data_IF_633462251420
#
_entry.id   IF_633462251420
#
_cell.length_a   1.000
_cell.length_b   1.000
_cell.length_c   1.000
_cell.angle_alpha   90.00
_cell.angle_beta   90.00
_cell.angle_gamma   90.00
#
_symmetry.space_group_name_H-M   'P 1'
#
loop_
_entity.id
_entity.type
_entity.pdbx_description
1 polymer ?
#
# COMPACT_ATOMS: atom_id res chain seq x y z
N UNK A 1 -44.82 -35.90 13.72
CA UNK A 1 -43.37 -35.97 13.61
C UNK A 1 -42.92 -35.03 13.35
N UNK A 2 -43.15 -33.35 13.71
CA UNK A 2 -43.10 -31.95 13.63
C UNK A 2 -41.46 -32.30 13.29
N UNK A 3 -41.46 -31.46 11.72
CA UNK A 3 -40.14 -30.98 11.83
C UNK A 3 -39.77 -29.40 12.23
N UNK A 4 -38.69 -29.08 13.27
CA UNK A 4 -38.30 -28.24 13.38
C UNK A 4 -37.44 -27.32 12.29
N UNK A 5 -38.01 -26.22 12.07
CA UNK A 5 -37.81 -25.44 11.37
C UNK A 5 -36.64 -24.76 11.77
N UNK A 6 -35.23 -24.40 11.97
CA UNK A 6 -33.97 -24.38 12.44
C UNK A 6 -33.87 -22.92 11.52
N UNK A 7 -34.72 -21.77 11.86
CA UNK A 7 -34.31 -20.64 11.49
C UNK A 7 -33.12 -19.72 11.72
N UNK A 8 -32.12 -19.64 11.15
CA UNK A 8 -30.76 -19.18 11.31
C UNK A 8 -31.07 -17.61 11.95
N UNK A 9 -31.07 -17.53 12.81
CA UNK A 9 -31.39 -15.70 13.60
C UNK A 9 -30.66 -14.91 12.80
N UNK A 10 -31.35 -13.77 11.86
CA UNK A 10 -31.27 -13.18 11.48
C UNK A 10 -30.40 -11.92 11.91
N UNK A 11 -29.11 -12.26 11.89
CA UNK A 11 -28.62 -10.67 11.92
C UNK A 11 -28.89 -9.61 11.94
N UNK A 12 -29.88 -8.66 12.82
CA UNK A 12 -30.40 -7.79 12.27
C UNK A 12 -29.56 -6.68 12.53
N UNK A 13 -29.82 -5.64 11.24
CA UNK A 13 -28.61 -4.60 10.60
C UNK A 13 -28.00 -3.90 11.42
N UNK A 14 -28.52 -3.22 12.83
CA UNK A 14 -28.02 -2.82 14.02
C UNK A 14 -26.70 -3.50 14.55
N UNK A 15 -26.41 -4.73 14.85
CA UNK A 15 -25.18 -5.52 14.95
C UNK A 15 -24.10 -5.33 13.97
N UNK A 16 -24.36 -5.32 12.88
CA UNK A 16 -23.69 -5.16 11.79
C UNK A 16 -23.17 -3.75 11.54
N UNK A 17 -23.72 -2.77 11.53
CA UNK A 17 -23.89 -0.94 11.67
C UNK A 17 -22.66 -1.10 12.85
N UNK A 18 -23.02 -1.36 13.79
CA UNK A 18 -22.30 -1.28 15.23
C UNK A 18 -20.73 -1.50 14.94
N UNK A 19 -20.73 -2.96 14.62
CA UNK A 19 -19.09 -3.79 14.68
C UNK A 19 -18.41 -3.12 13.01
N UNK A 20 -18.85 -2.57 12.18
CA UNK A 20 -18.42 -2.03 11.55
C UNK A 20 -18.19 -0.33 11.41
N UNK A 21 -18.63 0.13 12.07
CA UNK A 21 -18.66 1.61 12.49
C UNK A 21 -17.58 1.83 13.93
N UNK A 22 -17.32 0.79 14.32
CA UNK A 22 -15.90 0.72 15.35
C UNK A 22 -14.47 0.16 14.56
N UNK A 23 -14.85 -0.62 13.66
CA UNK A 23 -13.20 -0.95 13.03
C UNK A 23 -12.33 0.64 12.82
N UNK A 24 -11.09 0.23 13.08
CA UNK A 24 -10.19 1.46 12.54
C UNK A 24 -9.54 1.90 11.22
N UNK A 25 -11.13 1.10 9.89
CA UNK A 25 -10.64 1.61 8.85
C UNK A 25 -11.78 1.87 8.11
N UNK A 26 -11.63 2.51 7.19
CA UNK A 26 -13.07 3.11 6.18
C UNK A 26 -13.49 1.91 5.58
N UNK A 27 -14.71 1.77 5.67
CA UNK A 27 -15.41 0.30 5.03
C UNK A 27 -16.54 1.37 4.01
N UNK A 28 -16.46 0.65 2.55
CA UNK A 28 -17.24 1.10 1.57
C UNK A 28 -18.10 -0.19 1.14
N UNK A 29 -19.26 -0.47 0.76
CA UNK A 29 -19.84 -1.96 -0.32
C UNK A 29 -20.57 -1.16 -1.45
N UNK A 30 -19.74 -1.36 -2.86
CA UNK A 30 -20.72 -1.22 -4.13
C UNK A 30 -21.09 -1.99 -4.79
N UNK A 31 -21.95 -1.50 -5.65
CA UNK A 31 -22.57 -2.86 -6.18
C UNK A 31 -21.89 -2.34 -7.87
N UNK A 32 -22.14 -3.35 -8.96
CA UNK A 32 -21.37 -3.71 -9.92
C UNK A 32 -21.74 -2.44 -10.76
N UNK A 33 -22.56 -1.74 -10.65
CA UNK A 33 -22.38 0.12 -10.77
C UNK A 33 -21.38 1.13 -10.46
N UNK A 34 -21.37 0.79 -9.27
CA UNK A 34 -20.40 1.50 -8.49
C UNK A 34 -21.00 2.57 -7.25
N UNK A 35 -22.34 1.67 -7.50
CA UNK A 35 -23.32 2.72 -6.62
C UNK A 35 -23.12 2.45 -4.96
N UNK A 36 -22.62 3.29 -3.70
CA UNK A 36 -22.47 2.73 -2.65
C UNK A 36 -23.84 2.22 -2.15
N UNK A 37 -23.77 0.97 -1.52
CA UNK A 37 -24.76 0.41 -1.10
C UNK A 37 -24.51 0.69 0.63
N UNK A 38 -23.41 0.68 1.31
CA UNK A 38 -22.79 0.87 2.13
C UNK A 38 -21.72 1.31 2.80
N UNK A 39 -21.67 2.29 3.56
CA UNK A 39 -20.54 2.74 4.47
C UNK A 39 -20.21 2.67 5.62
N UNK A 40 -19.30 2.83 6.08
CA UNK A 40 -18.90 3.42 7.61
C UNK A 40 -19.26 4.62 7.67
N UNK A 41 -18.93 5.57 8.72
CA UNK A 41 -18.41 7.33 9.21
C UNK A 41 -16.89 7.13 8.86
N UNK A 42 -16.25 6.66 9.28
CA UNK A 42 -14.63 6.33 9.09
C UNK A 42 -14.37 6.76 7.77
N UNK A 43 -15.26 5.34 6.54
CA UNK A 43 -14.97 5.76 5.47
C UNK A 43 -15.30 7.28 4.56
N UNK A 44 -16.55 7.92 5.22
CA UNK A 44 -16.45 8.93 5.04
C UNK A 44 -15.72 10.25 5.07
N UNK A 45 -15.44 9.78 6.85
CA UNK A 45 -14.09 11.21 6.65
C UNK A 45 -12.94 10.90 5.96
N UNK A 46 -12.52 9.29 5.47
CA UNK A 46 -11.36 9.27 5.26
C UNK A 46 -11.48 10.02 3.47
N UNK A 47 -12.62 10.36 3.13
CA UNK A 47 -13.12 10.56 1.29
C UNK A 47 -13.13 12.17 1.59
N UNK A 48 -13.06 12.53 2.57
CA UNK A 48 -13.83 14.15 3.11
C UNK A 48 -15.21 14.31 2.57
N UNK A 49 -16.33 13.48 2.71
CA UNK A 49 -17.36 13.58 2.30
C UNK A 49 -18.20 13.00 3.73
N UNK A 50 -19.80 13.36 3.15
CA UNK A 50 -20.21 12.74 4.45
C UNK A 50 -21.21 11.83 3.89
N UNK A 51 -21.19 10.63 5.04
CA UNK A 51 -22.22 9.38 4.56
C UNK A 51 -23.31 9.05 4.29
N UNK A 52 -24.20 10.37 4.12
CA UNK A 52 -25.20 10.84 3.18
C UNK A 52 -24.66 10.86 2.06
N UNK A 53 -23.99 12.13 1.77
CA UNK A 53 -23.38 11.98 0.33
C UNK A 53 -23.41 10.53 -0.02
N UNK A 54 -21.84 9.67 0.41
CA UNK A 54 -21.41 8.51 -0.40
C UNK A 54 -22.57 7.70 -0.50
N UNK A 55 -23.75 7.65 0.27
CA UNK A 55 -24.91 6.46 -0.10
C UNK A 55 -25.75 7.38 -1.23
N UNK A 56 -25.77 8.84 -0.96
CA UNK A 56 -26.23 9.25 -2.41
C UNK A 56 -25.54 9.16 -3.40
N UNK A 57 -24.33 8.60 -3.95
CA UNK A 57 -23.01 9.14 -4.66
C UNK A 57 -23.00 10.26 -5.36
N UNK A 58 -23.24 11.20 -3.80
CA UNK A 58 -23.13 12.29 -3.95
C UNK A 58 -21.23 12.95 -4.28
N UNK A 59 -20.91 13.54 -4.92
CA UNK A 59 -19.61 14.12 -5.08
C UNK A 59 -19.45 16.41 -5.35
N UNK A 60 -18.94 16.68 -4.20
CA UNK A 60 -18.42 18.31 -4.73
C UNK A 60 -18.02 18.45 -5.28
N UNK A 61 -18.34 19.51 -6.17
CA UNK A 61 -17.22 20.18 -7.22
C UNK A 61 -16.12 20.12 -6.85
N UNK A 62 -14.84 19.81 -7.95
CA UNK A 62 -13.65 19.37 -7.71
C UNK A 62 -13.26 18.61 -7.02
N UNK A 63 -13.88 17.49 -6.51
CA UNK A 63 -13.71 16.45 -5.48
C UNK A 63 -13.61 15.42 -6.83
N UNK A 64 -12.16 14.91 -6.62
CA UNK A 64 -11.77 13.93 -7.10
C UNK A 64 -11.03 12.49 -6.61
N UNK A 65 -10.77 11.56 -7.22
CA UNK A 65 -9.77 10.38 -6.38
C UNK A 65 -8.70 10.30 -7.54
N UNK A 66 -7.35 10.06 -6.85
CA UNK A 66 -6.30 10.09 -8.36
C UNK A 66 -5.56 8.85 -7.74
N UNK A 67 -4.64 8.38 -8.58
CA UNK A 67 -3.54 7.52 -8.28
C UNK A 67 -2.45 8.85 -7.19
N UNK A 68 -1.73 7.97 -6.81
CA UNK A 68 -0.18 8.53 -6.04
C UNK A 68 0.46 9.50 -7.45
N UNK A 69 0.59 9.45 -8.53
CA UNK A 69 1.68 10.15 -9.58
C UNK A 69 0.50 11.32 -9.83
N UNK A 70 -1.30 11.78 -9.63
CA UNK A 70 -2.05 12.81 -9.34
C UNK A 70 -3.24 12.71 -10.70
N UNK A 71 -2.58 11.02 -11.56
CA UNK A 71 -4.17 10.54 -12.46
C UNK A 71 -5.14 10.50 -11.94
N UNK A 72 -6.58 11.11 -12.49
CA UNK A 72 -7.92 10.43 -11.88
C UNK A 72 -7.99 8.98 -12.16
N UNK A 73 -8.27 8.35 -11.15
CA UNK A 73 -8.59 6.93 -11.02
C UNK A 73 -10.30 6.75 -11.92
N UNK A 74 -10.13 5.53 -12.54
CA UNK A 74 -11.60 5.44 -13.15
C UNK A 74 -12.41 5.28 -11.76
N UNK A 75 -13.99 5.82 -11.71
CA UNK A 75 -14.93 5.87 -10.93
C UNK A 75 -16.05 5.58 -10.82
N UNK A 76 -16.99 4.63 -10.10
CA UNK A 76 -18.07 4.31 -10.32
C UNK A 76 -17.70 2.54 -11.14
N UNK A 77 -18.72 2.71 -12.16
CA UNK A 77 -18.39 1.28 -12.73
C UNK A 77 -17.40 0.87 -13.29
N UNK A 78 -16.61 1.80 -13.73
CA UNK A 78 -15.37 1.44 -14.30
C UNK A 78 -14.60 0.64 -13.60
N UNK A 79 -14.27 1.36 -12.32
CA UNK A 79 -13.44 0.69 -11.25
C UNK A 79 -13.95 -0.87 -10.90
N UNK A 80 -15.25 -0.81 -10.45
CA UNK A 80 -15.79 -1.87 -10.39
C UNK A 80 -16.17 -3.14 -10.94
N UNK A 81 -16.23 -2.95 -12.27
CA UNK A 81 -15.73 -3.81 -13.42
C UNK A 81 -14.42 -4.26 -13.81
N UNK A 82 -13.06 -3.31 -13.24
CA UNK A 82 -11.94 -3.36 -13.12
C UNK A 82 -11.35 -4.85 -12.17
N UNK A 83 -12.40 -4.48 -11.11
CA UNK A 83 -12.02 -5.60 -9.97
C UNK A 83 -12.56 -6.39 -10.20
N UNK A 84 -14.09 -6.51 -10.51
CA UNK A 84 -15.14 -7.94 -11.09
C UNK A 84 -14.43 -8.65 -11.91
N UNK A 85 -13.74 -8.22 -13.15
CA UNK A 85 -13.13 -8.98 -14.18
C UNK A 85 -12.08 -9.35 -13.67
N UNK A 86 -11.02 -8.43 -13.16
CA UNK A 86 -10.14 -9.01 -12.78
C UNK A 86 -9.66 -9.93 -11.90
N UNK A 87 -8.55 -9.84 -11.01
CA UNK A 87 -8.03 -11.28 -9.80
C UNK A 87 -8.83 -10.86 -8.67
N UNK A 88 -9.98 -10.79 -8.72
CA UNK A 88 -11.08 -10.21 -7.53
C UNK A 88 -10.54 -9.40 -6.65
N UNK A 89 -9.13 -9.23 -6.70
CA UNK A 89 -8.38 -7.97 -6.00
C UNK A 89 -7.71 -6.93 -6.39
N UNK A 90 -8.09 -5.98 -6.18
CA UNK A 90 -6.85 -4.83 -6.49
C UNK A 90 -6.90 -3.79 -4.86
N UNK A 91 -5.15 -3.39 -5.34
CA UNK A 91 -4.70 -2.52 -3.67
C UNK A 91 -3.91 -1.76 -4.05
N UNK A 92 -4.16 -0.11 -4.27
CA UNK A 92 -3.79 1.17 -5.18
C UNK A 92 -3.69 2.22 -3.87
N UNK A 93 -2.58 2.90 -3.59
CA UNK A 93 -2.24 3.95 -3.02
C UNK A 93 -3.14 5.06 -3.79
N UNK A 94 -4.28 5.90 -2.98
CA UNK A 94 -5.21 6.80 -3.68
C UNK A 94 -5.07 7.98 -2.91
N UNK A 95 -5.38 9.26 -3.43
CA UNK A 95 -4.77 10.72 -3.02
C UNK A 95 -6.53 11.06 -3.26
N UNK A 96 -7.05 11.72 -2.38
CA UNK A 96 -8.02 12.41 -2.38
C UNK A 96 -7.94 13.78 -2.70
N UNK A 97 -8.34 14.23 -3.68
CA UNK A 97 -8.43 15.67 -4.65
C UNK A 97 -9.22 16.35 -4.13
N UNK A 98 -9.15 17.52 -3.73
CA UNK A 98 -10.39 18.94 -3.67
C UNK A 98 -9.65 20.30 -4.61
N UNK A 99 -10.31 20.50 -5.60
CA UNK A 99 -9.95 22.12 -6.27
C UNK A 99 -8.91 21.71 -6.41
N UNK A 100 -8.24 20.67 -6.61
CA UNK A 100 -6.74 20.66 -7.10
C UNK A 100 -5.66 20.70 -6.28
N UNK A 101 -5.87 20.82 -5.06
CA UNK A 101 -5.36 20.20 -3.57
C UNK A 101 -5.44 18.51 -3.71
N UNK A 102 -4.12 18.31 -3.30
CA UNK A 102 -4.22 17.05 -2.66
C UNK A 102 -4.46 16.88 -1.50
N UNK A 103 -4.77 15.97 -0.66
CA UNK A 103 -5.49 16.23 1.07
C UNK A 103 -5.12 14.62 1.42
N UNK A 104 -5.81 13.88 1.98
CA UNK A 104 -5.94 12.62 2.09
C UNK A 104 -5.02 11.38 1.35
N UNK A 105 -4.45 10.97 1.86
CA UNK A 105 -3.56 9.87 1.41
C UNK A 105 -4.12 8.06 1.76
N UNK A 106 -4.52 7.46 0.77
CA UNK A 106 -5.29 6.30 1.56
C UNK A 106 -4.11 5.08 0.99
N UNK A 107 -4.89 3.72 1.46
CA UNK A 107 -4.74 2.67 0.65
C UNK A 107 -6.24 2.16 0.83
N UNK A 108 -6.30 2.12 -0.71
CA UNK A 108 -7.82 1.45 -1.03
C UNK A 108 -7.18 0.05 -1.58
N UNK A 109 -8.26 -0.79 -0.62
CA UNK A 109 -7.96 -2.46 -1.32
C UNK A 109 -9.42 -2.15 -1.49
N UNK A 110 -9.29 -2.67 -2.90
CA UNK A 110 -10.82 -3.75 -3.62
C UNK A 110 -10.90 -4.82 -3.33
N UNK A 111 -11.97 -5.56 -3.15
CA UNK A 111 -12.04 -7.46 -2.85
C UNK A 111 -13.77 -7.16 -3.94
N UNK A 112 -13.79 -7.97 -4.86
CA UNK A 112 -14.43 -8.71 -5.28
C UNK A 112 -15.52 -9.72 -4.24
N UNK A 113 -16.78 -9.29 -3.94
CA UNK A 113 -17.43 -9.79 -2.87
C UNK A 113 -18.69 -10.06 -3.40
N UNK A 114 -20.10 -11.34 -3.14
CA UNK A 114 -21.18 -11.94 -3.26
C UNK A 114 -22.20 -10.87 -2.57
N UNK A 115 -22.88 -9.85 -2.60
CA UNK A 115 -23.67 -9.35 -1.48
C UNK A 115 -25.23 -9.69 -1.87
N UNK A 116 -26.26 -10.47 -1.38
CA UNK A 116 -27.37 -11.05 -1.52
C UNK A 116 -27.31 -11.21 -3.53
N UNK A 117 -26.72 -12.41 -3.44
CA UNK A 117 -26.38 -13.35 -4.69
C UNK A 117 -26.08 -12.52 -6.08
N UNK A 118 -25.44 -11.17 -5.88
CA UNK A 118 -25.08 -9.91 -6.79
C UNK A 118 -23.71 -9.42 -6.69
N UNK A 119 -22.73 -9.45 -7.71
CA UNK A 119 -21.74 -8.74 -7.53
C UNK A 119 -21.22 -7.68 -7.07
N UNK A 120 -20.49 -7.46 -6.20
CA UNK A 120 -19.91 -6.50 -5.51
C UNK A 120 -18.93 -6.18 -5.04
N UNK A 121 -18.11 -5.09 -4.95
CA UNK A 121 -17.04 -4.69 -4.09
C UNK A 121 -16.61 -4.48 -3.32
N UNK A 122 -16.22 -4.67 -2.09
CA UNK A 122 -16.00 -3.99 -0.69
C UNK A 122 -14.77 -3.21 -0.76
N UNK A 123 -14.55 -2.06 -0.69
CA UNK A 123 -13.70 -1.72 -0.04
C UNK A 123 -12.89 -1.37 1.24
N UNK A 124 -12.09 -1.04 1.43
CA UNK A 124 -11.08 -0.94 2.59
C UNK A 124 -10.11 0.32 2.26
N UNK A 125 -10.76 1.08 2.64
CA UNK A 125 -9.59 2.23 3.18
C UNK A 125 -8.95 2.75 4.35
N UNK A 126 -7.61 2.74 4.18
CA UNK A 126 -6.52 3.24 5.56
C UNK A 126 -5.82 3.89 5.47
N UNK A 127 -5.44 5.23 5.97
CA UNK A 127 -4.70 5.93 6.52
C UNK A 127 -3.27 5.59 5.66
N UNK A 128 -2.76 6.69 4.62
CA UNK A 128 -0.92 5.64 4.54
C UNK A 128 -0.29 6.26 6.03
N UNK A 129 -0.41 7.20 6.74
CA UNK A 129 -0.14 7.51 8.25
C UNK A 129 -1.06 6.55 9.34
N UNK A 130 -1.07 5.70 9.86
CA UNK A 130 -1.57 4.99 10.54
C UNK A 130 -0.59 4.36 11.53
N UNK A 131 -0.74 5.08 12.65
CA UNK A 131 0.25 4.86 14.14
C UNK A 131 -0.15 3.18 14.21
N UNK A 132 0.48 2.18 14.32
CA UNK A 132 0.33 1.22 14.03
C UNK A 132 0.86 0.86 15.81
N UNK A 133 -0.19 0.87 16.68
CA UNK A 133 0.09 0.43 18.13
C UNK A 133 0.61 -0.81 18.62
N UNK A 134 1.07 -1.64 17.80
CA UNK A 134 1.33 -2.67 18.32
C UNK A 134 2.39 -2.99 17.71
N UNK A 135 3.74 -2.84 17.21
CA UNK A 135 4.76 -3.38 16.85
C UNK A 135 5.83 -2.15 16.92
N UNK A 136 5.86 -1.58 18.50
CA UNK A 136 6.84 -1.01 19.20
C UNK A 136 8.77 -1.20 19.00
N UNK A 137 8.92 -0.72 18.37
CA UNK A 137 10.41 -0.46 18.10
C UNK A 137 10.78 -1.35 16.34
N UNK A 138 9.42 -1.75 15.90
CA UNK A 138 10.08 -2.69 14.25
C UNK A 138 9.44 -2.17 12.97
N UNK A 139 8.58 -0.92 13.50
CA UNK A 139 8.05 -0.74 12.17
C UNK A 139 8.41 0.77 12.47
N UNK A 140 8.49 1.75 10.94
CA UNK A 140 9.23 2.80 10.88
C UNK A 140 7.64 3.97 10.78
N UNK A 141 7.83 5.20 11.91
CA UNK A 141 6.44 5.70 12.09
C UNK A 141 6.17 6.49 11.06
N UNK A 142 6.79 7.01 9.73
CA UNK A 142 6.73 7.82 9.22
C UNK A 142 6.05 7.17 8.03
N UNK A 143 6.09 5.74 7.63
CA UNK A 143 5.77 5.11 6.25
C UNK A 143 5.09 3.74 6.66
N UNK A 144 5.05 3.64 8.05
CA UNK A 144 4.30 2.26 8.15
C UNK A 144 4.74 1.01 7.88
N UNK A 145 6.11 0.99 7.01
CA UNK A 145 7.22 -0.01 6.81
C UNK A 145 7.65 -0.65 7.56
N UNK A 146 7.88 -2.25 7.91
CA UNK A 146 9.20 -2.67 8.57
C UNK A 146 10.42 -1.58 8.63
N UNK A 147 10.95 -1.30 9.33
CA UNK A 147 11.91 -0.71 9.91
C UNK A 147 13.31 -1.76 9.93
N UNK A 148 14.58 -1.46 9.88
CA UNK A 148 15.86 -1.99 9.55
C UNK A 148 16.14 -3.05 10.61
N UNK A 149 15.23 -2.98 11.54
CA UNK A 149 15.75 -4.21 12.58
C UNK A 149 15.01 -5.21 12.44
N UNK A 150 13.73 -5.24 11.86
CA UNK A 150 12.68 -6.42 11.37
C UNK A 150 12.91 -6.89 9.85
N UNK A 151 13.48 -5.65 9.06
CA UNK A 151 14.21 -6.06 8.03
C UNK A 151 15.48 -7.07 7.52
N UNK A 152 15.85 -7.01 8.97
CA UNK A 152 17.92 -7.91 9.11
C UNK A 152 17.26 -9.29 9.95
N UNK A 153 16.08 -9.22 10.34
CA UNK A 153 16.01 -10.23 10.85
C UNK A 153 15.16 -11.14 10.03
N UNK A 154 14.34 -10.82 9.00
CA UNK A 154 13.57 -11.15 7.75
C UNK A 154 14.42 -11.65 6.76
N UNK A 155 15.42 -10.69 6.43
CA UNK A 155 16.59 -11.31 5.18
C UNK A 155 17.24 -12.97 6.04
N UNK A 156 17.34 -12.52 7.56
CA UNK A 156 18.31 -13.94 7.99
C UNK A 156 17.42 -15.27 7.80
N UNK A 157 16.51 -14.93 7.82
CA UNK A 157 14.82 -15.68 7.61
C UNK A 157 15.02 -16.47 6.71
N UNK A 158 15.10 -15.45 5.11
CA UNK A 158 15.16 -15.91 4.23
C UNK A 158 16.59 -16.47 3.52
N UNK A 159 17.60 -16.01 4.12
CA UNK A 159 18.92 -16.83 3.98
C UNK A 159 18.77 -18.16 4.08
N UNK A 160 18.42 -18.52 5.55
CA UNK A 160 18.21 -19.54 6.12
C UNK A 160 16.88 -20.83 5.44
N UNK A 161 16.07 -20.05 5.18
CA UNK A 161 15.34 -20.76 3.46
C UNK A 161 15.96 -21.34 2.76
N UNK A 162 16.66 -19.70 2.12
CA UNK A 162 17.35 -20.42 0.93
C UNK A 162 18.14 -21.52 0.58
N UNK A 163 19.17 -21.97 1.77
CA UNK A 163 19.80 -22.53 2.57
C UNK A 163 19.22 -23.94 2.22
N UNK A 164 18.13 -24.06 2.43
CA UNK A 164 17.14 -25.13 3.32
C UNK A 164 16.48 -25.60 1.80
N UNK A 165 15.80 -24.87 0.96
CA UNK A 165 15.08 -25.34 -0.22
C UNK A 165 15.46 -24.94 -1.06
N UNK A 166 16.66 -24.55 -0.92
CA UNK A 166 17.65 -24.65 -2.43
C UNK A 166 17.10 -23.48 -3.63
N UNK A 167 16.21 -22.89 -2.67
CA UNK A 167 16.16 -21.05 -3.07
C UNK A 167 17.43 -20.10 -3.25
N UNK A 168 16.61 -18.95 -3.78
CA UNK A 168 17.42 -17.59 -3.99
C UNK A 168 17.01 -16.13 -2.88
N UNK A 169 17.33 -15.73 -2.29
CA UNK A 169 17.57 -14.73 -1.51
C UNK A 169 18.01 -13.24 -2.37
N UNK A 170 17.29 -12.63 -2.64
CA UNK A 170 17.82 -11.15 -3.57
C UNK A 170 17.52 -9.55 -1.99
N UNK A 171 18.26 -9.16 -1.91
CA UNK A 171 18.59 -8.15 -1.58
C UNK A 171 18.54 -6.95 -2.12
N UNK A 172 18.05 -6.04 -2.02
CA UNK A 172 17.87 -4.76 -3.05
C UNK A 172 17.91 -3.71 -1.93
N UNK A 173 19.27 -2.53 -2.21
CA UNK A 173 18.70 -1.43 -1.10
C UNK A 173 18.61 -0.03 -2.28
N UNK A 174 17.90 0.93 -1.67
CA UNK A 174 17.42 1.74 -2.74
C UNK A 174 17.81 3.28 -1.74
N UNK A 175 18.13 4.14 -2.37
CA UNK A 175 18.51 5.64 -1.54
C UNK A 175 17.70 6.74 -3.19
N UNK A 176 16.60 7.26 -1.91
CA UNK A 176 16.01 8.61 -2.95
C UNK A 176 17.34 9.57 -2.84
N UNK A 177 17.46 9.94 -4.43
CA UNK A 177 18.41 11.05 -4.40
C UNK A 177 17.68 12.45 -4.24
N UNK A 178 18.56 13.26 -3.22
CA UNK A 178 18.03 14.73 -3.50
C UNK A 178 17.33 14.84 -2.72
N UNK A 179 16.38 14.30 -1.59
CA UNK A 179 15.74 14.55 -0.49
C UNK A 179 15.94 15.87 0.32
N UNK A 180 17.06 15.74 0.60
CA UNK A 180 17.56 17.30 1.27
C UNK A 180 17.21 18.79 0.43
N UNK A 181 17.36 17.90 -0.74
CA UNK A 181 16.86 19.36 -2.11
C UNK A 181 15.43 19.91 -1.99
N UNK A 182 14.67 18.86 -2.22
CA UNK A 182 12.80 18.69 -1.77
C UNK A 182 12.64 19.30 -0.44
N UNK A 183 13.76 18.91 0.51
CA UNK A 183 13.24 19.29 1.71
C UNK A 183 13.41 20.93 2.09
N UNK A 184 14.44 21.07 1.72
CA UNK A 184 14.91 22.75 1.49
C UNK A 184 14.23 23.53 0.90
N UNK A 185 13.70 23.00 -0.65
CA UNK A 185 12.63 23.83 -1.55
C UNK A 185 11.36 23.99 -1.41
N UNK A 186 10.73 22.66 -0.54
CA UNK A 186 9.29 22.67 -0.81
C UNK A 186 8.76 22.31 1.02
N UNK A 187 9.70 22.03 1.80
CA UNK A 187 9.51 21.97 3.18
C UNK A 187 9.59 20.49 3.82
N UNK A 188 9.96 19.91 4.97
CA UNK A 188 10.03 18.36 4.79
C UNK A 188 8.42 17.85 4.97
N UNK A 189 7.45 18.63 5.07
CA UNK A 189 6.10 18.20 5.27
C UNK A 189 6.04 17.00 3.38
N UNK A 190 6.55 17.73 2.17
CA UNK A 190 6.82 17.48 1.26
C UNK A 190 7.53 16.02 1.13
N UNK A 191 8.73 16.27 1.47
CA UNK A 191 9.81 14.91 1.72
C UNK A 191 9.46 13.87 2.28
N UNK A 192 8.62 14.36 3.60
CA UNK A 192 7.82 12.99 4.18
C UNK A 192 6.58 12.58 3.35
N UNK A 193 5.99 13.51 2.47
CA UNK A 193 4.87 13.06 1.69
C UNK A 193 5.34 12.02 0.26
N UNK A 194 6.66 12.27 -0.06
CA UNK A 194 7.50 11.72 -1.00
C UNK A 194 7.81 10.69 -0.48
N UNK A 195 8.53 10.36 0.37
CA UNK A 195 9.13 8.96 1.61
C UNK A 195 7.66 8.21 1.58
N UNK A 196 6.37 8.62 2.29
CA UNK A 196 5.29 7.82 2.23
C UNK A 196 4.57 7.05 0.91
N UNK A 197 4.87 7.98 -0.39
CA UNK A 197 4.21 8.04 -1.31
C UNK A 197 5.10 6.38 -1.82
N UNK A 198 5.94 6.58 -2.11
CA UNK A 198 7.15 5.39 -2.39
C UNK A 198 7.30 4.20 -1.55
N UNK A 199 7.32 4.51 0.02
CA UNK A 199 6.76 3.39 0.63
C UNK A 199 5.46 2.72 0.48
N UNK A 200 4.46 3.32 -0.06
CA UNK A 200 3.42 3.12 -0.28
C UNK A 200 3.34 2.14 -2.20
N UNK A 201 4.19 2.60 -3.01
CA UNK A 201 4.09 1.74 -3.94
C UNK A 201 4.74 0.62 -4.42
N UNK A 202 6.06 0.91 -3.03
CA UNK A 202 6.76 -0.69 -3.19
C UNK A 202 5.91 -1.82 -2.40
N UNK A 203 5.24 -1.12 -1.62
CA UNK A 203 4.26 -2.12 -0.39
C UNK A 203 3.64 -2.91 -1.82
N UNK A 204 2.81 -2.16 -2.37
CA UNK A 204 1.48 -2.54 -3.46
C UNK A 204 2.70 -2.94 -5.01
N UNK A 205 3.11 -2.65 -5.07
CA UNK A 205 3.75 -3.06 -6.04
C UNK A 205 4.54 -4.28 -6.53
N UNK A 206 4.99 -4.62 -5.08
CA UNK A 206 5.95 -6.00 -5.56
C UNK A 206 4.93 -7.06 -4.81
N UNK A 207 5.70 -8.34 -4.69
CA UNK A 207 4.64 -9.24 -4.17
C UNK A 207 4.35 -9.11 -2.50
N UNK A 208 3.34 -9.80 -2.12
CA UNK A 208 2.64 -10.21 -0.63
C UNK A 208 3.68 -10.35 0.05
N UNK A 209 4.37 -11.76 -0.85
CA UNK A 209 5.79 -12.50 0.20
C UNK A 209 7.49 -11.78 0.02
N UNK A 210 7.03 -10.40 -0.60
CA UNK A 210 8.23 -9.63 -0.36
C UNK A 210 8.20 -8.87 1.03
N UNK A 211 9.50 -8.59 1.44
CA UNK A 211 9.31 -7.79 2.65
C UNK A 211 10.08 -6.57 2.19
N UNK A 212 9.36 -5.77 2.34
CA UNK A 212 9.79 -4.23 1.91
C UNK A 212 9.73 -3.42 3.37
N UNK A 213 11.38 -2.36 3.70
CA UNK A 213 11.17 -1.83 4.54
C UNK A 213 11.79 -0.23 4.46
N UNK A 214 11.76 0.40 5.64
CA UNK A 214 12.65 1.58 5.69
C UNK A 214 14.03 1.12 5.86
N UNK A 215 14.89 1.35 5.64
CA UNK A 215 16.42 0.91 5.96
C UNK A 215 17.08 2.59 6.42
N UNK A 216 16.61 3.13 6.41
CA UNK A 216 17.31 4.58 6.71
C UNK A 216 16.72 6.03 6.57
N UNK A 217 17.05 7.42 6.77
CA UNK A 217 16.35 8.21 6.18
C UNK A 217 15.21 8.39 4.85
N UNK A 218 16.47 8.35 4.03
CA UNK A 218 16.23 8.51 2.77
C UNK A 218 16.27 6.79 1.77
N UNK A 219 16.57 5.83 2.56
CA UNK A 219 16.69 4.45 1.76
C UNK A 219 15.70 3.54 2.37
N UNK A 220 15.50 2.76 1.46
CA UNK A 220 14.29 1.49 1.15
C UNK A 220 15.20 0.10 1.14
N UNK A 221 14.33 -0.87 1.50
CA UNK A 221 15.42 -1.92 1.03
C UNK A 221 14.55 -2.90 1.19
N UNK A 222 14.11 -3.94 -0.19
CA UNK A 222 13.59 -4.94 -0.05
C UNK A 222 14.27 -6.42 -0.25
N UNK A 223 13.50 -7.07 0.64
CA UNK A 223 13.83 -8.69 0.86
C UNK A 223 12.92 -9.49 -0.25
N UNK A 224 13.64 -10.27 -1.25
CA UNK A 224 12.73 -11.24 -2.16
C UNK A 224 12.97 -12.86 -2.44
N UNK A 225 12.38 -13.31 -1.94
CA UNK A 225 13.14 -15.08 -2.28
C UNK A 225 12.31 -15.85 -3.59
N UNK A 226 13.49 -16.08 -3.85
CA UNK A 226 12.44 -16.98 -5.75
C UNK A 226 13.28 -18.03 -5.77
N UNK A 227 12.49 -18.87 -6.72
CA UNK A 227 13.23 -20.34 -6.99
C UNK A 227 14.67 -20.23 -7.74
N UNK A 228 14.61 -19.42 -8.66
CA UNK A 228 15.56 -19.42 -9.68
C UNK A 228 16.23 -17.80 -9.99
N UNK A 229 17.33 -17.47 -10.84
CA UNK A 229 17.10 -16.61 -11.86
C UNK A 229 18.17 -15.49 -10.73
N UNK A 230 18.11 -14.46 -11.09
CA UNK A 230 18.87 -13.12 -10.56
C UNK A 230 17.82 -12.09 -9.74
N UNK A 231 18.10 -11.16 -9.01
CA UNK A 231 17.78 -10.15 -8.62
C UNK A 231 17.10 -8.94 -9.27
N UNK A 232 17.69 -8.60 -10.57
CA UNK A 232 17.89 -8.02 -11.77
C UNK A 232 16.19 -7.70 -12.16
N UNK A 233 15.23 -9.04 -11.81
CA UNK A 233 13.58 -7.85 -12.07
C UNK A 233 12.89 -7.33 -11.11
N UNK A 234 13.49 -7.85 -10.12
CA UNK A 234 13.21 -7.15 -9.06
C UNK A 234 13.61 -5.82 -8.92
N UNK A 235 15.29 -5.46 -9.08
CA UNK A 235 15.61 -4.53 -8.97
C UNK A 235 14.92 -3.25 -9.95
N UNK A 236 14.79 -4.07 -10.98
CA UNK A 236 13.98 -3.67 -12.72
C UNK A 236 12.67 -3.13 -11.53
N UNK A 237 11.72 -3.79 -11.22
CA UNK A 237 10.47 -3.34 -10.73
C UNK A 237 10.55 -2.09 -9.83
N UNK A 238 11.64 -2.50 -8.83
CA UNK A 238 11.89 -1.47 -7.34
C UNK A 238 11.95 0.02 -8.23
N UNK A 239 13.02 -0.10 -8.85
CA UNK A 239 13.36 1.13 -9.95
C UNK A 239 11.84 1.81 -10.41
N UNK A 240 11.08 1.10 -10.99
CA UNK A 240 9.60 2.20 -11.81
C UNK A 240 8.99 2.24 -10.98
N UNK A 241 8.96 1.28 -10.03
CA UNK A 241 8.14 1.88 -8.68
C UNK A 241 8.46 3.20 -8.10
N UNK A 242 9.78 3.60 -8.13
CA UNK A 242 10.05 4.60 -7.41
C UNK A 242 10.69 5.50 -8.17
N UNK A 243 10.78 5.49 -9.56
CA UNK A 243 11.03 6.83 -10.50
C UNK A 243 9.88 7.63 -10.64
N UNK A 244 8.36 7.03 -10.45
CA UNK A 244 7.50 7.26 -11.30
C UNK A 244 7.29 9.20 -10.81
N UNK A 245 6.31 9.61 -11.43
CA UNK A 245 6.28 10.91 -10.85
C UNK A 245 5.40 11.17 -9.30
N UNK A 246 5.27 12.11 -8.25
CA UNK A 246 4.74 11.92 -7.62
C UNK A 246 4.10 13.35 -6.88
N UNK A 247 3.02 13.24 -6.74
CA UNK A 247 2.11 14.37 -6.09
C UNK A 247 2.10 14.28 -4.83
N UNK A 248 2.52 15.66 -4.46
CA UNK A 248 2.71 15.92 -3.05
C UNK A 248 2.32 17.38 -2.47
N UNK A 249 0.80 17.26 -2.54
CA UNK A 249 0.30 18.82 -2.16
C UNK A 249 -0.24 19.13 -3.87
N UNK A 250 0.70 20.22 -3.76
CA UNK A 250 0.30 20.88 -5.57
C UNK A 250 1.66 20.83 -5.83
N UNK A 251 2.91 20.01 -4.97
CA UNK A 251 3.92 19.70 -5.82
C UNK A 251 4.37 18.45 -6.56
N UNK A 252 4.81 18.66 -7.58
CA UNK A 252 4.79 17.35 -8.87
C UNK A 252 6.21 17.17 -8.34
N UNK A 253 7.05 16.13 -8.18
CA UNK A 253 7.88 15.73 -7.99
C UNK A 253 8.52 14.12 -8.86
N UNK A 254 9.40 14.15 -9.48
CA UNK A 254 10.38 13.13 -10.55
C UNK A 254 11.29 12.50 -9.52
N UNK A 255 10.83 11.69 -8.83
CA UNK A 255 11.37 11.41 -7.78
C UNK A 255 12.92 10.65 -8.81
N UNK A 256 14.55 10.61 -8.43
CA UNK A 256 15.31 9.59 -8.30
C UNK A 256 16.23 8.90 -7.54
N UNK A 257 16.54 7.60 -8.03
CA UNK A 257 17.13 6.95 -6.84
C UNK A 257 18.39 5.97 -7.47
N UNK A 258 19.34 6.03 -6.38
CA UNK A 258 20.43 4.98 -6.57
C UNK A 258 19.86 3.40 -5.85
N UNK A 259 20.05 2.58 -6.91
CA UNK A 259 19.86 1.46 -6.86
C UNK A 259 20.75 0.16 -6.83
N UNK A 260 21.19 -0.80 -5.84
CA UNK A 260 21.80 -1.85 -5.73
C UNK A 260 21.42 -3.28 -5.37
N UNK A 261 21.71 -4.29 -5.62
CA UNK A 261 21.05 -5.21 -5.38
C UNK A 261 21.95 -6.34 -5.40
N UNK A 262 21.66 -7.72 -4.49
CA UNK A 262 22.72 -9.10 -4.62
C UNK A 262 21.85 -10.10 -4.21
N UNK A 263 22.19 -11.06 -4.66
CA UNK A 263 21.42 -12.50 -5.05
C UNK A 263 22.33 -13.34 -4.05
N UNK A 264 21.89 -14.22 -3.02
CA UNK A 264 22.37 -15.54 -2.32
C UNK A 264 21.96 -16.65 -2.15
N UNK A 265 22.53 -17.81 -2.58
CA UNK A 265 21.66 -19.08 -1.80
C UNK A 265 21.72 -19.44 -0.60
N UNK A 266 21.66 -18.71 0.41
CA UNK A 266 21.68 -18.58 1.75
C UNK A 266 22.96 -19.31 2.21
N UNK A 267 24.51 -18.84 1.32
CA UNK A 267 25.87 -19.48 2.01
C UNK A 267 26.36 -18.38 2.58
N UNK A 268 26.04 -16.99 2.07
CA UNK A 268 26.93 -15.90 3.01
C UNK A 268 25.85 -15.40 4.23
N UNK A 269 26.39 -15.37 5.02
CA UNK A 269 25.73 -14.36 6.17
C UNK A 269 25.02 -13.04 5.80
N UNK A 270 24.09 -12.44 6.59
CA UNK A 270 23.20 -11.10 6.19
C UNK A 270 24.04 -9.99 6.17
N UNK A 271 24.88 -10.16 7.13
CA UNK A 271 26.40 -9.05 7.01
C UNK A 271 26.81 -8.26 6.03
N UNK A 272 27.22 -10.01 5.16
CA UNK A 272 28.22 -10.09 4.02
C UNK A 272 27.39 -9.36 2.96
N UNK A 273 26.22 -9.35 3.00
CA UNK A 273 25.11 -9.82 1.66
C UNK A 273 24.48 -8.14 2.00
N UNK A 274 24.50 -7.64 2.69
CA UNK A 274 24.29 -6.61 3.12
C UNK A 274 25.77 -5.43 3.06
N UNK A 275 26.77 -5.63 3.42
CA UNK A 275 27.83 -4.74 3.32
C UNK A 275 28.27 -4.67 1.65
N UNK A 276 28.17 -6.02 0.89
CA UNK A 276 28.65 -6.08 -0.54
C UNK A 276 27.69 -4.82 -1.29
N UNK A 277 26.35 -5.15 -0.62
CA UNK A 277 25.60 -4.14 -0.98
C UNK A 277 25.75 -2.52 -1.14
N UNK A 278 25.70 -2.69 -0.16
CA UNK A 278 25.86 -0.85 0.67
C UNK A 278 27.70 -0.11 0.15
N UNK A 279 28.48 -1.45 -0.19
CA UNK A 279 29.72 -1.16 -0.48
C UNK A 279 29.42 -0.47 -2.29
N UNK A 280 28.97 -0.87 -3.15
CA UNK A 280 28.41 -1.08 -4.39
C UNK A 280 27.60 0.29 -4.51
N UNK A 281 26.98 0.61 -3.37
CA UNK A 281 25.63 1.62 -3.95
C UNK A 281 26.65 3.38 -3.38
N UNK A 282 27.14 2.66 -3.06
CA UNK A 282 28.61 4.09 -2.47
C UNK A 282 29.18 4.72 -3.76
N UNK A 283 29.70 3.12 -4.72
CA UNK A 283 30.01 3.50 -5.86
C UNK A 283 29.66 4.39 -6.82
N UNK A 284 28.29 4.21 -7.27
CA UNK A 284 27.22 4.56 -7.93
C UNK A 284 26.96 6.13 -7.59
#
# INVERSE_FOLDING_TARGET
>A
MSAVDTAAPLITGTVWDELVSELPVGVLLQDEHGAVLAANSLAGHLLGLSRADLLRNRRPDGWLVCDDSGAPLPQGAELTAQVLRGSGRLAVPIVVVRNGIAGSRLWADFHAVSHRGRPSVLTVLQPVHTDVPHSRGLVDPLTGLPNRALLLDRLEQSLTRSRTNGSLSTFVLVDVRKLAEVNAEHGFDVGDGLLTVLAGRLRSGLRDDHTVARYGGDEFAVVAEHPCGTGEPIAARVRELTERAVLVGKVRLHPKVRLCWATSDGSAPAHAVIGHVEKRLRAV
#
